data_IF_736781196699
#
_entry.id   IF_736781196699
#
_cell.length_a   1.000
_cell.length_b   1.000
_cell.length_c   1.000
_cell.angle_alpha   90.00
_cell.angle_beta   90.00
_cell.angle_gamma   90.00
#
_symmetry.space_group_name_H-M   'P 1'
#
loop_
_entity.id
_entity.type
_entity.pdbx_description
1 polymer ?
#
# COMPACT_ATOMS: atom_id res chain seq x y z
N UNK A 1 30.35 9.86 -0.14
CA UNK A 1 28.87 9.25 0.44
C UNK A 1 27.90 10.34 0.06
N UNK A 2 27.58 9.71 -1.34
CA UNK A 2 26.10 10.15 -1.61
C UNK A 2 24.84 10.05 -1.13
N UNK A 3 24.47 11.18 -0.91
CA UNK A 3 23.26 11.70 -0.24
C UNK A 3 22.14 10.72 -0.84
N UNK A 4 21.79 9.74 -1.10
CA UNK A 4 20.62 9.07 -1.14
C UNK A 4 19.35 9.92 -0.62
N UNK A 5 18.65 10.44 -1.36
CA UNK A 5 17.40 11.18 -1.09
C UNK A 5 16.44 9.94 -0.56
N UNK A 6 15.88 10.12 0.86
CA UNK A 6 14.50 9.44 1.17
C UNK A 6 13.48 9.67 0.14
N UNK A 7 13.57 8.55 -0.53
CA UNK A 7 11.66 8.71 -1.54
C UNK A 7 11.22 8.76 -0.62
N UNK A 8 10.04 10.09 -0.76
CA UNK A 8 9.03 10.39 -0.41
C UNK A 8 7.41 9.81 -0.69
N UNK A 9 6.61 9.64 -0.10
CA UNK A 9 5.80 8.76 -0.58
C UNK A 9 4.29 9.08 0.00
N UNK A 10 3.03 9.27 -0.43
CA UNK A 10 2.09 9.54 -0.31
C UNK A 10 0.97 7.92 -0.07
N UNK A 11 0.28 7.53 0.82
CA UNK A 11 -1.00 7.04 0.52
C UNK A 11 -2.59 7.08 0.39
N UNK A 12 -3.22 6.68 -0.07
CA UNK A 12 -4.27 6.25 -0.44
C UNK A 12 -5.19 5.00 -0.75
N UNK A 13 -5.96 5.27 0.68
CA UNK A 13 -6.88 4.05 0.94
C UNK A 13 -8.02 4.05 0.10
N UNK A 14 -8.18 3.02 -0.51
CA UNK A 14 -9.27 2.97 -1.49
C UNK A 14 -10.81 2.67 -0.59
N UNK A 15 -10.36 2.37 0.93
CA UNK A 15 -11.90 1.96 1.31
C UNK A 15 -11.13 1.82 2.87
N UNK A 16 -12.34 2.21 4.12
CA UNK A 16 -11.93 2.18 5.39
C UNK A 16 -11.95 0.80 5.72
N UNK A 17 -10.69 0.42 7.17
CA UNK A 17 -11.01 -0.34 7.79
C UNK A 17 -11.90 -1.05 8.66
N UNK A 18 -12.69 -2.08 8.95
CA UNK A 18 -13.71 -1.75 10.19
C UNK A 18 -12.54 -2.33 11.04
N UNK A 19 -11.78 -3.40 11.20
CA UNK A 19 -10.62 -4.52 12.06
C UNK A 19 -9.37 -4.21 11.75
N UNK A 20 -8.74 -2.92 12.44
CA UNK A 20 -7.19 -2.94 12.07
C UNK A 20 -6.56 -4.20 12.30
N UNK A 21 -6.88 -4.94 12.90
CA UNK A 21 -6.27 -6.53 13.07
C UNK A 21 -7.03 -7.54 12.62
N UNK A 22 -7.90 -7.61 12.12
CA UNK A 22 -8.54 -8.86 11.09
C UNK A 22 -8.76 -8.22 9.79
N UNK A 23 -8.68 -7.50 8.90
CA UNK A 23 -9.02 -6.96 7.94
C UNK A 23 -7.61 -7.01 6.56
N UNK A 24 -8.52 -6.71 5.57
CA UNK A 24 -7.60 -6.16 4.18
C UNK A 24 -7.62 -4.83 3.98
N UNK A 25 -6.72 -4.31 3.43
CA UNK A 25 -6.68 -3.35 2.44
C UNK A 25 -6.09 -2.76 1.30
N UNK A 26 -6.55 -2.34 0.36
CA UNK A 26 -5.79 -2.08 -1.12
C UNK A 26 -5.69 -0.55 -1.21
N UNK A 27 -3.81 -0.05 -0.84
CA UNK A 27 -3.53 1.23 -1.20
C UNK A 27 -3.13 1.86 -2.37
N UNK A 28 -3.39 2.84 -3.16
CA UNK A 28 -1.86 3.33 -3.96
C UNK A 28 -0.93 4.15 -2.63
N UNK A 29 0.73 3.51 -3.37
CA UNK A 29 1.01 4.17 -3.39
C UNK A 29 2.28 5.48 -4.03
N UNK A 30 1.85 6.18 -3.78
CA UNK A 30 2.23 7.57 -4.60
C UNK A 30 3.40 8.67 -4.43
N UNK A 31 4.50 7.84 -5.25
CA UNK A 31 6.13 8.30 -4.92
C UNK A 31 6.22 9.49 -5.35
N UNK A 32 6.82 10.32 -4.60
CA UNK A 32 7.17 12.06 -5.15
C UNK A 32 7.91 12.16 -6.83
N UNK A 33 8.36 11.06 -7.44
CA UNK A 33 8.73 10.73 -8.75
C UNK A 33 7.30 10.59 -9.56
N UNK A 34 6.15 11.33 -9.04
CA UNK A 34 4.44 10.98 -9.83
C UNK A 34 4.38 9.37 -9.90
N UNK A 35 5.22 8.44 -9.80
CA UNK A 35 4.87 7.30 -9.91
C UNK A 35 3.97 6.64 -8.98
N UNK A 36 2.98 5.87 -9.64
CA UNK A 36 1.65 5.15 -8.45
C UNK A 36 1.93 3.51 -8.84
N UNK A 37 1.99 3.06 -7.17
CA UNK A 37 1.90 1.69 -7.46
C UNK A 37 0.36 1.44 -6.39
N UNK A 38 0.51 0.08 -6.16
CA UNK A 38 -0.55 -0.81 -5.23
C UNK A 38 -0.37 -1.90 -4.53
N UNK A 39 -0.23 -1.68 -3.66
CA UNK A 39 -0.51 -3.02 -2.65
C UNK A 39 -1.89 -3.93 -2.20
N UNK A 40 -1.86 -4.70 -1.54
CA UNK A 40 -2.92 -5.04 -0.46
C UNK A 40 -1.73 -5.67 0.52
N UNK A 41 -2.73 -5.06 1.74
CA UNK A 41 -2.00 -5.25 2.86
C UNK A 41 -3.31 -5.88 3.45
N UNK A 42 -2.47 -7.30 4.30
CA UNK A 42 -3.06 -8.17 5.21
C UNK A 42 -2.97 -8.33 6.70
N UNK A 43 -3.60 -8.70 7.18
CA UNK A 43 -3.15 -9.38 8.64
C UNK A 43 -2.92 -10.55 8.99
N UNK A 44 -2.19 -10.87 9.68
CA UNK A 44 -1.99 -12.75 9.70
C UNK A 44 -3.68 -13.51 10.21
N UNK A 45 -4.12 -12.91 10.71
CA UNK A 45 -5.41 -12.78 11.45
C UNK A 45 -6.68 -13.08 10.83
N UNK A 46 -6.44 -12.11 9.70
CA UNK A 46 -7.24 -11.81 8.68
C UNK A 46 -7.40 -13.18 7.40
N UNK A 47 -6.00 -13.06 7.28
CA UNK A 47 -5.57 -14.67 6.38
C UNK A 47 -6.06 -15.87 7.01
N UNK A 48 -5.85 -16.04 8.11
CA UNK A 48 -6.49 -17.16 9.37
C UNK A 48 -7.74 -17.50 9.32
N UNK A 49 -8.44 -16.18 9.11
CA UNK A 49 -9.77 -16.26 8.93
C UNK A 49 -10.46 -16.91 7.72
N UNK A 50 -9.98 -16.13 6.95
CA UNK A 50 -10.42 -16.47 5.24
C UNK A 50 -10.61 -17.89 5.16
N UNK A 51 -8.97 -18.46 5.12
CA UNK A 51 -8.40 -19.90 4.62
C UNK A 51 -9.46 -20.56 6.08
N UNK A 52 -9.58 -20.93 7.29
CA UNK A 52 -10.70 -21.40 8.17
C UNK A 52 -11.85 -21.31 7.81
N UNK A 53 -12.90 -19.91 7.28
CA UNK A 53 -14.01 -19.86 6.76
C UNK A 53 -14.21 -20.58 5.14
N UNK A 54 -13.15 -20.64 4.36
CA UNK A 54 -13.46 -20.70 3.24
C UNK A 54 -12.79 -22.61 2.84
N UNK A 55 -12.69 -22.81 4.02
CA UNK A 55 -11.61 -24.44 3.84
C UNK A 55 -10.33 -24.68 3.00
N UNK A 56 -9.98 -23.11 2.39
CA UNK A 56 -9.01 -22.90 2.00
C UNK A 56 -7.94 -24.02 2.04
N UNK A 57 -6.75 -24.56 1.16
CA UNK A 57 -5.55 -24.77 1.54
C UNK A 57 -4.41 -24.20 0.89
N UNK A 58 -4.70 -23.45 0.70
CA UNK A 58 -3.89 -21.74 -0.03
C UNK A 58 -4.51 -20.55 0.23
N UNK A 59 -3.51 -19.35 0.04
CA UNK A 59 -4.20 -18.13 -0.03
C UNK A 59 -2.85 -17.04 -0.87
N UNK A 60 -3.82 -16.56 -1.57
CA UNK A 60 -2.79 -15.81 -2.56
C UNK A 60 -3.12 -14.55 -3.26
N UNK A 61 -2.46 -13.37 -3.38
CA UNK A 61 -2.75 -11.87 -4.29
C UNK A 61 -1.77 -11.49 -4.67
N UNK A 62 -2.10 -10.71 -5.46
CA UNK A 62 -0.34 -10.43 -6.77
C UNK A 62 0.44 -9.60 -5.71
N UNK A 63 -0.21 -8.82 -5.05
CA UNK A 63 0.74 -7.41 -3.72
C UNK A 63 0.23 -7.81 -2.64
N UNK A 64 1.21 -8.48 -2.37
CA UNK A 64 0.52 -8.95 -0.53
C UNK A 64 1.76 -8.06 0.07
N UNK A 65 1.65 -7.55 1.22
CA UNK A 65 2.33 -7.12 1.96
C UNK A 65 1.17 -7.71 3.19
N UNK A 66 2.35 -8.57 4.08
CA UNK A 66 1.42 -8.56 5.54
C UNK A 66 2.21 -8.33 6.34
N UNK A 67 1.43 -7.92 7.35
CA UNK A 67 1.32 -6.70 8.66
C UNK A 67 0.85 -6.77 10.14
N UNK A 68 1.35 -6.71 10.72
CA UNK A 68 0.59 -7.27 12.11
C UNK A 68 -0.56 -6.34 12.59
N UNK A 69 -0.98 -5.31 12.33
CA UNK A 69 -2.11 -4.69 11.97
C UNK A 69 -2.44 -3.67 10.54
N UNK A 70 -3.24 -3.28 10.46
CA UNK A 70 -3.53 -1.95 9.24
C UNK A 70 -3.59 -0.37 9.85
N UNK A 71 -3.04 -0.37 10.95
CA UNK A 71 -2.68 1.43 12.00
C UNK A 71 -2.08 1.93 10.49
N UNK A 72 -2.37 3.25 10.26
CA UNK A 72 -1.67 4.14 9.75
C UNK A 72 0.05 4.27 9.93
N UNK A 73 0.31 3.55 11.09
CA UNK A 73 1.85 3.52 11.72
C UNK A 73 2.70 2.97 11.07
N UNK A 74 1.86 1.52 11.05
CA UNK A 74 2.06 0.03 10.77
C UNK A 74 2.02 0.18 9.18
N UNK A 75 1.20 0.59 8.51
CA UNK A 75 1.69 0.58 7.11
C UNK A 75 2.11 1.43 6.37
N UNK A 76 2.50 2.52 6.92
CA UNK A 76 3.53 3.94 6.62
C UNK A 76 5.25 2.81 6.75
N UNK A 77 5.71 2.47 8.36
CA UNK A 77 6.68 1.74 8.52
C UNK A 77 6.75 0.59 7.48
N UNK A 78 5.64 -0.18 7.18
CA UNK A 78 6.02 -1.24 6.13
C UNK A 78 6.88 -0.84 4.99
N UNK A 79 6.03 0.05 4.28
CA UNK A 79 6.32 0.41 2.65
C UNK A 79 7.59 1.52 3.36
N UNK A 80 8.38 2.04 4.18
CA UNK A 80 9.15 2.53 4.06
C UNK A 80 10.38 1.61 4.47
N UNK A 81 10.11 0.60 4.66
CA UNK A 81 10.68 -0.49 5.32
C UNK A 81 10.87 -1.34 3.21
N UNK A 82 10.39 -1.54 2.71
CA UNK A 82 10.28 -2.13 1.45
C UNK A 82 10.89 -1.57 0.63
N UNK A 83 10.82 -0.01 1.20
CA UNK A 83 11.54 1.21 -0.10
C UNK A 83 13.75 0.87 0.50
N UNK A 84 13.36 0.98 2.06
CA UNK A 84 14.87 0.63 2.17
C UNK A 84 15.93 0.14 2.33
N UNK A 85 14.84 -1.04 1.91
CA UNK A 85 15.54 -2.71 2.03
C UNK A 85 15.53 -2.93 0.09
N UNK A 86 14.70 -1.88 -0.31
CA UNK A 86 15.26 -2.64 -2.03
C UNK A 86 13.94 -3.59 -2.64
N UNK A 87 13.11 -4.16 -1.89
CA UNK A 87 11.69 -5.18 -1.98
C UNK A 87 10.65 -4.26 -2.38
N UNK A 88 10.52 -2.99 -2.17
CA UNK A 88 8.89 -2.28 -2.70
C UNK A 88 8.82 -2.86 -4.57
N UNK A 89 9.38 -2.58 -5.64
CA UNK A 89 9.05 -3.02 -6.72
C UNK A 89 8.26 -4.94 -6.89
N UNK A 90 9.35 -5.13 -5.80
CA UNK A 90 8.90 -6.77 -5.94
C UNK A 90 7.58 -6.99 -5.15
N UNK A 91 7.56 -6.25 -4.02
CA UNK A 91 5.70 -6.17 -3.32
C UNK A 91 5.00 -5.48 -3.69
N UNK A 92 4.84 -4.50 -5.07
CA UNK A 92 4.15 -3.52 -5.23
C UNK A 92 4.31 -3.73 -7.08
N UNK A 93 2.74 -3.52 -7.55
CA UNK A 93 3.01 -3.78 -9.03
C UNK A 93 2.43 -1.66 -9.93
N UNK A 94 3.16 -1.26 -10.04
CA UNK A 94 3.29 -0.14 -10.36
C UNK A 94 2.38 0.02 -11.59
N UNK A 95 1.11 1.02 -11.30
CA UNK A 95 -0.03 1.17 -12.33
C UNK A 95 -0.04 2.11 -13.24
N UNK A 96 0.50 2.73 -12.91
CA UNK A 96 0.83 4.46 -13.50
C UNK A 96 1.84 5.86 -12.88
N UNK A 97 1.33 6.89 -13.08
CA UNK A 97 1.62 7.85 -12.49
C UNK A 97 0.31 8.59 -12.24
N UNK A 98 0.60 9.87 -11.30
CA UNK A 98 -0.68 10.51 -10.55
C UNK A 98 -1.63 11.14 -11.86
N UNK A 99 -1.04 11.35 -12.97
CA UNK A 99 -1.75 12.23 -13.92
C UNK A 99 -2.86 10.85 -14.09
N UNK A 100 -2.29 9.99 -14.77
CA UNK A 100 -3.04 8.76 -15.42
C UNK A 100 -3.78 8.03 -14.33
N UNK A 101 -3.31 7.54 -13.22
CA UNK A 101 -4.74 6.88 -12.12
C UNK A 101 -5.52 7.97 -11.41
N UNK A 102 -5.59 9.09 -11.33
CA UNK A 102 -6.07 10.22 -10.54
C UNK A 102 -6.80 11.19 -11.21
N UNK A 103 -7.02 10.86 -12.76
CA UNK A 103 -7.03 11.90 -14.21
C UNK A 103 -8.46 12.76 -13.32
N UNK A 104 -9.49 11.47 -13.14
CA UNK A 104 -10.91 11.78 -12.03
C UNK A 104 -11.01 12.57 -11.01
N UNK A 105 -9.50 12.70 -10.29
CA UNK A 105 -9.71 13.83 -9.49
C UNK A 105 -8.76 15.06 -9.74
N UNK A 106 -8.33 15.75 -11.27
CA UNK A 106 -8.00 16.26 -11.50
C UNK A 106 -6.77 16.41 -11.10
N UNK A 107 -5.70 15.83 -10.33
CA UNK A 107 -3.99 15.73 -9.97
C UNK A 107 -3.38 15.51 -10.93
N UNK A 108 -2.21 16.21 -11.23
CA UNK A 108 -1.09 16.69 -12.31
C UNK A 108 -0.20 15.62 -11.75
N UNK A 109 0.33 15.77 -10.17
CA UNK A 109 1.48 15.34 -9.74
C UNK A 109 1.56 15.04 -8.06
N UNK A 110 2.11 14.43 -7.29
CA UNK A 110 2.30 14.37 -6.43
C UNK A 110 2.32 15.52 -5.36
N UNK A 111 2.45 16.62 -5.80
CA UNK A 111 2.50 17.83 -4.59
C UNK A 111 0.89 18.21 -4.60
N UNK A 112 0.28 17.70 -5.82
CA UNK A 112 -1.63 17.97 -5.55
C UNK A 112 -1.90 17.01 -4.67
N UNK A 113 -1.76 15.63 -4.81
CA UNK A 113 -2.67 15.10 -3.85
C UNK A 113 -2.72 15.72 -2.62
N UNK A 114 -3.70 15.62 -1.86
CA UNK A 114 -4.33 16.27 -0.95
C UNK A 114 -4.82 15.08 0.55
N UNK A 115 -5.35 13.71 -0.19
CA UNK A 115 -6.32 12.99 0.44
C UNK A 115 -4.98 12.29 0.98
N UNK A 116 -4.44 12.28 2.63
CA UNK A 116 -3.97 11.12 3.21
C UNK A 116 -5.84 11.16 3.64
N UNK A 117 -6.38 10.33 3.41
CA UNK A 117 -7.62 9.91 3.64
C UNK A 117 -7.59 9.03 5.14
N UNK A 118 -8.54 9.64 6.23
CA UNK A 118 -8.46 9.15 7.51
C UNK A 118 -9.28 8.12 7.35
#
# INVERSE_FOLDING_TARGET
>A
MIIMRKMQFKLFFTHRVEDIFNDNIDIHIILSNDDVYVATLFTLNNIGMLMRRDEASYFWASDMIIVPDLSHLTIRKAIQEALDDGYFEKACSKIGTVKTVFDYEGWQSYNQVDKTSI
#
